data_IF_722602235277
#
_entry.id   IF_722602235277
#
_cell.length_a   1.000
_cell.length_b   1.000
_cell.length_c   1.000
_cell.angle_alpha   90.00
_cell.angle_beta   90.00
_cell.angle_gamma   90.00
#
_symmetry.space_group_name_H-M   'P 1'
#
loop_
_entity.id
_entity.type
_entity.pdbx_description
1 polymer ?
#
# COMPACT_ATOMS: atom_id res chain seq x y z
N UNK A 1 27.61 -3.43 8.45
CA UNK A 1 26.47 -2.06 7.15
C UNK A 1 27.30 -1.77 6.05
N UNK A 2 26.45 -1.87 5.14
CA UNK A 2 26.29 -1.82 3.72
C UNK A 2 27.06 -0.65 3.61
N UNK A 3 28.01 0.19 2.94
CA UNK A 3 28.72 0.76 2.13
C UNK A 3 27.40 2.10 1.77
N UNK A 4 27.83 3.63 2.39
CA UNK A 4 26.74 4.03 1.89
C UNK A 4 26.67 4.76 0.39
N UNK A 5 25.79 4.59 -0.32
CA UNK A 5 25.75 4.75 -2.06
C UNK A 5 26.45 6.63 -2.18
N UNK A 6 27.83 6.16 -2.92
CA UNK A 6 28.23 7.29 -2.95
C UNK A 6 27.64 8.56 -3.36
N UNK A 7 28.06 10.14 -3.39
CA UNK A 7 27.39 10.99 -3.82
C UNK A 7 27.90 11.36 -5.11
N UNK A 8 28.62 10.57 -5.65
CA UNK A 8 28.32 10.44 -7.27
C UNK A 8 27.87 9.92 -7.36
N UNK A 9 27.25 8.67 -7.26
CA UNK A 9 26.49 7.67 -7.57
C UNK A 9 25.23 8.61 -7.50
N UNK A 10 24.45 9.22 -6.50
CA UNK A 10 23.12 10.16 -6.00
C UNK A 10 23.33 11.08 -7.29
N UNK A 11 24.43 11.86 -7.08
CA UNK A 11 24.33 12.83 -8.28
C UNK A 11 24.14 12.46 -9.97
N UNK A 12 25.20 11.74 -10.05
CA UNK A 12 24.85 11.27 -11.50
C UNK A 12 23.76 10.28 -12.22
N UNK A 13 23.15 10.19 -10.50
CA UNK A 13 21.49 9.35 -11.24
C UNK A 13 20.74 9.98 -11.17
N UNK A 14 20.73 11.64 -10.07
CA UNK A 14 19.37 12.48 -10.70
C UNK A 14 19.90 13.47 -11.62
N UNK A 15 19.18 13.33 -12.61
CA UNK A 15 18.96 14.55 -13.61
C UNK A 15 19.02 16.25 -12.43
N UNK A 16 20.64 15.86 -11.71
CA UNK A 16 20.38 18.00 -10.61
C UNK A 16 20.40 18.46 -11.39
N UNK A 17 19.72 20.27 -11.39
CA UNK A 17 20.09 21.12 -11.72
C UNK A 17 21.77 21.51 -11.72
N UNK A 18 22.59 21.52 -12.43
CA UNK A 18 23.80 22.03 -12.18
C UNK A 18 24.13 23.12 -11.53
N UNK A 19 22.91 24.05 -11.39
CA UNK A 19 23.46 25.07 -9.86
C UNK A 19 23.09 24.62 -8.78
N UNK A 20 22.69 23.29 -8.56
CA UNK A 20 22.40 22.97 -6.89
C UNK A 20 23.28 21.56 -6.76
N UNK A 21 24.18 21.44 -7.53
CA UNK A 21 25.26 20.41 -7.38
C UNK A 21 26.32 20.71 -6.33
N UNK A 22 26.79 22.02 -6.06
CA UNK A 22 28.07 21.71 -4.70
C UNK A 22 27.50 21.95 -3.81
N UNK A 23 26.00 22.45 -3.62
CA UNK A 23 25.34 22.66 -1.99
C UNK A 23 24.61 20.93 -1.61
N UNK A 24 24.30 20.46 -2.88
CA UNK A 24 24.13 18.91 -2.33
C UNK A 24 25.15 18.19 -2.03
N UNK A 25 26.60 18.58 -3.09
CA UNK A 25 27.71 17.76 -2.28
C UNK A 25 28.30 18.10 -1.13
N UNK A 26 28.26 19.44 -0.69
CA UNK A 26 28.58 19.98 0.77
C UNK A 26 27.40 19.29 1.95
N UNK A 27 25.99 19.55 1.24
CA UNK A 27 25.34 18.61 2.45
C UNK A 27 25.43 17.16 2.28
N UNK A 28 25.79 16.48 1.75
CA UNK A 28 25.83 15.56 1.48
C UNK A 28 27.73 14.76 2.43
N UNK A 29 28.20 15.49 2.38
CA UNK A 29 29.46 15.31 2.54
C UNK A 29 29.72 15.93 4.63
N UNK A 30 28.84 16.89 4.35
CA UNK A 30 28.19 17.33 6.31
C UNK A 30 28.08 16.00 6.95
N UNK A 31 26.83 15.36 5.94
CA UNK A 31 25.88 14.36 7.45
C UNK A 31 26.59 13.08 7.18
N UNK A 32 27.54 12.87 5.92
CA UNK A 32 28.77 11.74 6.17
C UNK A 32 29.71 11.90 7.58
N UNK A 33 29.75 12.92 7.92
CA UNK A 33 31.11 13.63 8.73
C UNK A 33 30.84 13.38 10.07
N UNK A 34 29.41 13.36 9.93
CA UNK A 34 28.76 13.60 11.61
C UNK A 34 28.51 11.78 12.06
N UNK A 35 29.02 11.79 13.68
CA UNK A 35 29.08 10.73 14.07
C UNK A 35 27.35 10.18 14.02
N UNK A 36 27.43 8.55 14.08
CA UNK A 36 25.97 7.61 14.02
C UNK A 36 24.65 8.21 14.63
N UNK A 37 25.06 8.85 16.66
CA UNK A 37 24.41 9.86 17.23
C UNK A 37 23.39 10.86 16.73
N UNK A 38 24.68 11.34 16.29
CA UNK A 38 24.42 13.07 15.35
C UNK A 38 23.56 12.92 14.30
N UNK A 39 23.87 11.54 13.32
CA UNK A 39 22.71 11.59 12.27
C UNK A 39 21.74 11.13 12.36
N UNK A 40 21.79 10.22 13.65
CA UNK A 40 19.92 10.05 13.80
C UNK A 40 18.81 11.24 14.37
N UNK A 41 19.72 11.95 15.40
CA UNK A 41 19.10 13.56 15.69
C UNK A 41 19.10 14.19 14.78
N UNK A 42 20.03 14.04 13.51
CA UNK A 42 19.95 15.27 12.65
C UNK A 42 18.86 15.12 10.90
N UNK A 43 19.17 13.73 10.79
CA UNK A 43 18.62 13.04 10.03
C UNK A 43 17.42 13.50 9.22
N UNK A 44 16.48 14.22 9.16
CA UNK A 44 15.75 15.13 9.59
C UNK A 44 15.35 16.27 8.61
N UNK A 45 16.37 16.53 9.47
CA UNK A 45 17.00 18.33 8.90
C UNK A 45 17.84 17.96 8.07
N UNK A 46 18.49 16.99 7.78
CA UNK A 46 19.29 17.16 6.00
C UNK A 46 18.43 17.16 5.14
N UNK A 47 17.61 15.73 5.89
CA UNK A 47 16.43 15.61 4.23
C UNK A 47 15.29 16.87 3.87
N UNK A 48 15.05 17.18 4.92
CA UNK A 48 14.60 18.67 4.77
C UNK A 48 14.84 19.89 4.07
N UNK A 49 16.46 19.83 4.06
CA UNK A 49 17.39 20.49 3.01
C UNK A 49 17.85 20.24 1.97
N UNK A 50 17.67 18.66 1.94
CA UNK A 50 18.44 17.93 0.53
C UNK A 50 17.15 17.79 -0.46
N UNK A 51 15.85 17.40 -0.05
CA UNK A 51 14.96 16.76 -0.63
C UNK A 51 14.53 17.97 -2.25
N UNK A 52 14.50 19.49 -1.52
CA UNK A 52 14.09 20.43 -2.34
C UNK A 52 15.23 20.52 -3.43
N UNK A 53 16.45 20.74 -2.98
CA UNK A 53 17.72 20.21 -4.21
C UNK A 53 17.53 19.58 -5.42
N UNK A 54 16.83 18.66 -5.12
CA UNK A 54 16.83 17.14 -6.33
C UNK A 54 15.47 17.33 -6.79
N UNK A 55 14.35 18.19 -6.13
CA UNK A 55 12.85 18.39 -6.62
C UNK A 55 11.91 19.26 -6.68
N UNK A 56 13.13 20.61 -6.48
CA UNK A 56 12.70 22.11 -6.32
C UNK A 56 10.88 22.02 -5.81
N UNK A 57 9.76 22.80 -5.99
CA UNK A 57 8.54 22.41 -5.51
C UNK A 57 7.90 21.02 -5.80
N UNK A 58 8.65 20.14 -6.29
CA UNK A 58 8.04 18.64 -6.02
C UNK A 58 8.66 18.20 -4.65
N UNK A 59 9.18 19.10 -4.09
CA UNK A 59 9.61 18.29 -2.21
C UNK A 59 8.82 19.47 -1.84
N UNK A 60 7.67 18.79 -1.13
CA UNK A 60 6.77 19.57 -0.16
C UNK A 60 7.26 19.55 1.25
N UNK A 61 8.09 20.51 2.02
CA UNK A 61 8.47 20.38 3.29
C UNK A 61 7.50 20.84 4.28
N UNK A 62 7.93 20.38 5.39
CA UNK A 62 6.64 20.00 6.72
C UNK A 62 7.25 21.76 6.95
N UNK A 63 5.74 22.28 7.59
CA UNK A 63 5.69 23.60 7.69
C UNK A 63 5.62 24.95 6.32
N UNK A 64 5.51 24.34 5.00
CA UNK A 64 5.33 25.03 3.98
C UNK A 64 3.93 25.09 3.82
N UNK A 65 3.33 26.43 3.47
CA UNK A 65 2.50 26.63 2.57
C UNK A 65 1.78 25.76 1.58
N UNK A 66 2.46 24.63 1.11
CA UNK A 66 1.56 23.63 0.29
C UNK A 66 1.33 22.78 0.89
N UNK A 67 2.56 21.98 2.36
CA UNK A 67 1.84 21.22 3.13
C UNK A 67 0.66 20.54 3.99
N UNK A 68 -0.17 21.30 3.79
CA UNK A 68 -1.84 21.83 4.67
C UNK A 68 -2.38 20.88 3.46
N UNK A 69 -2.29 20.84 2.40
CA UNK A 69 -3.16 20.47 1.25
C UNK A 69 -2.75 18.98 1.12
N UNK A 70 -1.44 18.72 1.76
CA UNK A 70 -1.00 17.27 1.67
C UNK A 70 -1.95 16.58 2.49
N UNK A 71 -2.09 17.03 3.66
CA UNK A 71 -2.97 16.57 5.01
C UNK A 71 -4.29 15.96 4.58
N UNK A 72 -5.14 16.61 3.69
CA UNK A 72 -6.35 16.65 3.03
C UNK A 72 -6.14 15.30 2.05
N UNK A 73 -4.97 15.02 1.57
CA UNK A 73 -5.31 13.43 0.58
C UNK A 73 -5.68 12.25 1.05
N UNK A 74 -5.70 12.31 2.14
CA UNK A 74 -6.15 10.55 2.76
C UNK A 74 -7.27 10.58 2.94
N UNK A 75 -8.01 9.06 2.91
CA UNK A 75 -9.10 8.85 3.04
C UNK A 75 -9.90 9.04 4.63
N UNK A 76 -8.78 8.28 5.28
CA UNK A 76 -9.20 8.48 6.69
C UNK A 76 -7.80 9.49 7.48
N UNK A 77 -7.94 10.00 8.20
CA UNK A 77 -7.89 11.26 9.18
C UNK A 77 -6.33 10.71 10.12
N UNK A 78 -6.99 9.39 10.24
CA UNK A 78 -6.21 8.75 11.50
C UNK A 78 -4.92 8.45 10.53
N UNK A 79 -4.62 8.46 9.38
CA UNK A 79 -3.73 7.67 8.43
C UNK A 79 -2.68 9.03 8.18
N UNK A 80 -3.23 10.51 8.81
CA UNK A 80 -1.85 11.51 8.53
C UNK A 80 -1.18 11.46 9.56
N UNK A 81 0.78 11.28 9.57
CA UNK A 81 1.03 10.98 10.44
C UNK A 81 2.37 11.77 10.25
N UNK A 82 2.24 12.89 9.80
CA UNK A 82 3.26 14.21 9.86
C UNK A 82 4.40 13.84 9.06
N UNK A 83 4.67 13.53 7.70
CA UNK A 83 5.77 13.12 7.04
C UNK A 83 6.80 14.49 7.40
N UNK A 84 8.06 14.80 7.26
CA UNK A 84 9.06 15.89 7.03
C UNK A 84 8.81 16.40 5.79
N UNK A 85 8.85 15.12 4.44
CA UNK A 85 9.19 15.66 3.41
C UNK A 85 8.02 14.63 2.32
N UNK A 86 6.49 15.48 1.29
CA UNK A 86 6.20 14.95 0.46
C UNK A 86 6.81 15.28 -0.92
N UNK A 87 7.49 13.86 -1.37
CA UNK A 87 7.85 14.38 -2.96
C UNK A 87 6.49 13.71 -3.83
N UNK A 88 6.67 14.31 -4.82
CA UNK A 88 5.51 14.58 -6.21
C UNK A 88 6.51 13.98 -7.07
N UNK A 89 7.17 12.95 -6.97
CA UNK A 89 7.63 12.44 -8.65
C UNK A 89 6.66 12.11 -9.61
N UNK A 90 7.14 12.65 -11.04
CA UNK A 90 6.48 12.65 -12.45
C UNK A 90 6.84 11.87 -13.07
N UNK A 91 8.29 10.81 -12.55
CA UNK A 91 8.68 10.09 -13.68
C UNK A 91 9.34 8.59 -12.86
N UNK A 92 9.50 7.35 -12.87
CA UNK A 92 10.05 6.34 -12.72
C UNK A 92 11.69 7.09 -12.20
N UNK A 93 12.01 7.95 -12.75
CA UNK A 93 13.84 8.70 -12.65
C UNK A 93 13.59 9.04 -11.00
N UNK A 94 12.61 9.69 -11.37
CA UNK A 94 12.37 10.66 -9.63
C UNK A 94 11.97 9.65 -8.54
N UNK A 95 11.25 8.55 -8.82
CA UNK A 95 11.03 7.55 -8.09
C UNK A 95 12.07 6.88 -7.13
N UNK A 96 13.35 6.58 -8.29
CA UNK A 96 14.47 5.83 -7.89
C UNK A 96 15.45 7.02 -7.48
N UNK A 97 15.35 7.87 -7.73
CA UNK A 97 16.20 9.23 -6.97
C UNK A 97 15.69 9.30 -5.83
N UNK A 98 14.37 9.26 -5.26
CA UNK A 98 13.64 9.55 -3.96
C UNK A 98 14.40 8.39 -3.31
N UNK A 99 13.96 6.74 -3.54
CA UNK A 99 14.13 5.86 -2.83
C UNK A 99 15.97 5.52 -2.93
N UNK A 100 16.50 6.00 -3.81
CA UNK A 100 18.16 6.22 -3.26
C UNK A 100 18.62 7.41 -2.19
N UNK A 101 17.75 8.27 -2.12
CA UNK A 101 18.08 9.30 -1.14
C UNK A 101 17.63 8.66 0.51
N UNK A 102 16.29 7.99 0.28
CA UNK A 102 16.00 7.67 1.40
C UNK A 102 16.75 6.74 1.82
N UNK A 103 17.47 5.61 1.52
CA UNK A 103 18.50 4.53 1.74
C UNK A 103 19.87 5.46 2.09
N UNK A 104 19.95 6.44 1.59
CA UNK A 104 21.54 7.41 1.90
C UNK A 104 21.63 7.46 3.38
N UNK A 105 20.37 8.73 3.69
CA UNK A 105 20.08 9.26 5.13
C UNK A 105 19.45 7.97 5.79
N UNK A 106 19.02 6.76 5.21
CA UNK A 106 18.71 6.10 6.15
C UNK A 106 17.36 6.85 6.60
N UNK A 107 16.52 7.25 6.03
CA UNK A 107 15.13 7.84 6.76
C UNK A 107 13.73 6.98 6.16
N UNK A 108 13.19 6.57 6.94
CA UNK A 108 11.77 5.64 6.55
C UNK A 108 11.13 6.84 5.53
N UNK A 109 10.70 6.01 4.71
CA UNK A 109 9.47 6.34 3.25
C UNK A 109 8.15 5.14 3.74
N UNK A 110 6.83 6.44 3.17
CA UNK A 110 5.71 5.54 3.10
C UNK A 110 5.49 6.14 1.00
N UNK A 111 4.77 5.04 0.49
CA UNK A 111 4.37 5.44 -0.83
C UNK A 111 3.01 5.56 -0.52
N UNK A 112 2.81 6.92 -1.56
CA UNK A 112 0.67 7.41 -1.39
C UNK A 112 0.85 7.31 -3.22
N UNK A 113 -0.37 6.01 -3.37
CA UNK A 113 -1.44 6.23 -4.61
C UNK A 113 -2.65 7.42 -4.30
N UNK A 114 -3.78 6.72 -4.59
CA UNK A 114 -4.89 6.97 -4.23
C UNK A 114 -5.26 7.38 -2.91
N UNK A 115 -4.85 7.25 -1.88
CA UNK A 115 -5.06 7.49 -0.44
C UNK A 115 -6.44 7.28 0.04
N UNK A 116 -6.12 5.79 -0.13
CA UNK A 116 -7.11 4.90 0.55
C UNK A 116 -7.44 4.14 1.54
N UNK A 117 -5.85 3.62 1.73
CA UNK A 117 -5.27 2.67 3.02
C UNK A 117 -6.09 3.18 4.03
N UNK A 118 -6.43 2.43 4.95
CA UNK A 118 -6.72 3.14 6.47
C UNK A 118 -5.60 2.05 7.27
N UNK A 119 -5.00 1.89 6.57
CA UNK A 119 -3.85 1.26 7.81
C UNK A 119 -2.76 2.30 7.81
N UNK A 120 -2.90 2.50 9.04
CA UNK A 120 -1.92 3.60 9.66
C UNK A 120 -0.21 3.35 9.49
N UNK A 121 0.64 4.09 9.01
CA UNK A 121 1.84 4.02 8.78
C UNK A 121 2.37 3.20 7.54
N UNK A 122 1.15 3.08 6.52
CA UNK A 122 1.33 2.57 5.37
C UNK A 122 1.70 3.56 4.26
N UNK A 123 0.36 4.71 4.08
CA UNK A 123 0.28 5.82 3.25
C UNK A 123 0.92 7.03 3.57
N UNK A 124 1.51 6.83 4.99
CA UNK A 124 2.01 8.03 5.62
C UNK A 124 2.75 7.44 7.03
N UNK A 125 3.81 8.33 7.17
CA UNK A 125 4.91 8.12 7.92
C UNK A 125 4.93 9.07 9.13
N UNK A 126 5.63 9.01 10.22
CA UNK A 126 6.00 9.90 11.25
C UNK A 126 7.21 10.82 10.76
N UNK A 127 7.71 11.60 10.58
CA UNK A 127 8.67 12.06 10.67
C UNK A 127 10.01 11.47 9.44
N UNK A 128 9.47 11.18 8.28
CA UNK A 128 9.91 10.56 7.53
C UNK A 128 9.58 11.18 5.82
N UNK A 129 10.02 10.61 4.94
CA UNK A 129 9.78 10.77 3.33
C UNK A 129 8.14 10.11 2.78
N UNK A 130 7.18 11.36 2.51
CA UNK A 130 6.17 10.09 1.70
C UNK A 130 5.95 10.42 0.21
N UNK A 131 6.63 9.41 -0.76
CA UNK A 131 6.31 9.65 -1.85
C UNK A 131 4.80 9.38 -2.69
N UNK A 132 4.67 10.55 -2.76
CA UNK A 132 3.13 10.81 -3.87
C UNK A 132 3.07 10.43 -5.06
N UNK A 133 2.57 9.04 -5.81
CA UNK A 133 2.68 9.28 -7.04
C UNK A 133 1.37 9.93 -7.88
N UNK A 134 0.57 10.71 -6.96
CA UNK A 134 -0.42 11.41 -7.75
C UNK A 134 -0.11 12.22 -8.98
N UNK A 135 1.14 12.60 -9.43
CA UNK A 135 1.63 13.03 -10.85
C UNK A 135 1.40 11.88 -11.91
N UNK A 136 1.55 10.83 -11.35
CA UNK A 136 1.12 9.60 -12.76
C UNK A 136 -0.14 9.52 -12.46
N UNK A 137 -0.87 10.29 -13.15
CA UNK A 137 -2.22 10.11 -13.52
C UNK A 137 -3.15 10.07 -14.91
N UNK A 138 -1.64 9.39 -16.09
CA UNK A 138 -2.01 9.28 -17.29
C UNK A 138 -3.57 7.85 -17.21
N UNK A 139 -4.11 8.14 -18.75
CA UNK A 139 -5.26 7.32 -19.18
C UNK A 139 -4.55 7.15 -20.44
N UNK A 140 -4.14 5.97 -20.90
CA UNK A 140 -3.28 6.08 -22.08
C UNK A 140 -3.89 4.59 -23.03
N UNK A 141 -5.25 4.36 -24.03
CA UNK A 141 -5.59 3.38 -24.48
C UNK A 141 -4.69 2.95 -25.31
N UNK A 142 -4.51 1.12 -25.71
CA UNK A 142 -4.31 0.72 -27.06
C UNK A 142 -4.67 1.27 -28.42
N UNK A 143 -4.44 0.85 -29.37
CA UNK A 143 -4.48 1.42 -30.66
C UNK A 143 -6.08 0.52 -30.88
N UNK A 144 -6.44 -0.95 -30.34
CA UNK A 144 -7.15 -1.58 -30.52
C UNK A 144 -8.43 -1.20 -29.23
N UNK A 145 -7.92 -0.82 -28.27
CA UNK A 145 -8.98 -0.32 -27.00
C UNK A 145 -9.06 -1.44 -25.90
N UNK A 146 -7.98 -2.59 -26.45
CA UNK A 146 -9.28 -3.74 -25.53
C UNK A 146 -7.61 -3.68 -24.32
N UNK A 147 -6.70 -2.87 -24.05
CA UNK A 147 -6.28 -2.55 -22.58
C UNK A 147 -6.15 -1.60 -22.40
N UNK A 148 -5.89 -0.60 -21.58
CA UNK A 148 -5.11 0.80 -20.88
C UNK A 148 -4.18 0.55 -19.91
N UNK A 149 -3.34 1.11 -20.42
CA UNK A 149 -2.27 2.03 -19.34
C UNK A 149 -2.63 3.13 -18.41
N UNK A 150 -3.04 2.51 -17.12
CA UNK A 150 -3.40 3.40 -16.16
C UNK A 150 -2.60 3.77 -15.23
N UNK A 151 -2.50 4.73 -14.72
CA UNK A 151 -1.02 5.83 -14.29
C UNK A 151 -2.13 5.76 -12.29
N UNK A 152 -0.73 5.05 -11.87
CA UNK A 152 -0.78 4.92 -10.77
C UNK A 152 -1.30 5.64 -8.98
N UNK A 153 -1.31 7.32 -9.79
CA UNK A 153 -1.65 8.07 -9.01
C UNK A 153 -3.42 8.25 -8.73
N UNK A 154 -3.91 7.64 -9.64
CA UNK A 154 -5.49 8.36 -10.13
C UNK A 154 -6.17 7.46 -9.27
N UNK A 155 -7.53 7.67 -8.59
CA UNK A 155 -8.70 7.56 -7.94
C UNK A 155 -9.56 6.85 -8.91
N UNK A 156 -10.35 5.61 -8.73
CA UNK A 156 -10.93 4.85 -9.64
C UNK A 156 -12.06 5.76 -10.55
N UNK A 157 -13.06 6.96 -9.79
CA UNK A 157 -13.56 7.70 -10.44
C UNK A 157 -13.02 8.57 -11.38
N UNK A 158 -11.99 8.84 -11.25
CA UNK A 158 -10.86 9.50 -12.03
C UNK A 158 -10.73 8.53 -13.85
N UNK A 159 -9.91 7.32 -13.36
CA UNK A 159 -10.35 6.19 -14.21
C UNK A 159 -11.35 6.31 -15.33
N UNK A 160 -12.57 5.62 -14.55
CA UNK A 160 -14.24 5.34 -15.19
C UNK A 160 -14.58 6.95 -15.55
N UNK A 161 -14.03 7.93 -15.51
CA UNK A 161 -14.42 9.68 -16.13
C UNK A 161 -13.75 9.50 -17.12
N UNK A 162 -12.52 9.07 -17.54
CA UNK A 162 -11.62 8.90 -18.40
C UNK A 162 -12.20 8.02 -19.74
N UNK A 163 -12.29 6.89 -18.88
CA UNK A 163 -13.28 5.67 -20.24
C UNK A 163 -14.32 5.92 -20.56
N UNK A 164 -15.64 6.31 -19.78
CA UNK A 164 -16.93 6.96 -20.22
C UNK A 164 -16.99 7.57 -21.79
N UNK A 165 -15.85 8.60 -22.08
CA UNK A 165 -15.87 8.96 -23.64
C UNK A 165 -15.50 8.03 -24.58
N UNK A 166 -15.24 6.77 -24.20
CA UNK A 166 -15.23 5.73 -25.19
C UNK A 166 -15.63 4.76 -25.04
N UNK A 167 -16.54 4.61 -23.97
CA UNK A 167 -18.00 3.83 -23.97
C UNK A 167 -17.09 2.08 -23.51
N UNK A 168 -15.98 2.48 -22.84
CA UNK A 168 -15.49 1.58 -22.18
C UNK A 168 -15.41 1.82 -20.52
N UNK A 169 -15.38 0.28 -19.58
CA UNK A 169 -15.01 0.50 -18.37
C UNK A 169 -13.97 -0.59 -18.41
N UNK A 170 -13.10 -0.31 -16.82
CA UNK A 170 -11.95 -1.58 -16.78
C UNK A 170 -12.79 -2.39 -15.52
N UNK A 171 -12.30 -3.15 -14.65
CA UNK A 171 -12.80 -4.29 -13.68
C UNK A 171 -11.68 -2.98 -12.51
N UNK A 172 -12.60 -2.27 -11.77
CA UNK A 172 -11.97 -1.63 -10.53
C UNK A 172 -13.43 -1.55 -9.44
N UNK A 173 -12.67 -0.95 -8.17
CA UNK A 173 -13.84 -0.77 -6.78
C UNK A 173 -14.32 0.50 -7.11
N UNK A 174 -15.48 0.71 -6.31
CA UNK A 174 -16.46 1.17 -5.72
C UNK A 174 -16.09 2.98 -5.28
N UNK A 175 -17.01 3.70 -5.27
CA UNK A 175 -16.79 4.80 -4.43
C UNK A 175 -17.10 4.61 -2.79
N UNK A 176 -15.79 4.26 -1.93
CA UNK A 176 -16.11 4.44 -0.52
C UNK A 176 -17.09 5.70 0.10
N UNK A 177 -17.64 5.65 0.84
CA UNK A 177 -18.49 6.45 1.57
C UNK A 177 -17.62 7.18 2.47
N UNK A 178 -17.60 8.41 2.73
CA UNK A 178 -16.76 9.01 4.11
C UNK A 178 -17.76 8.82 5.34
N UNK A 179 -17.08 8.64 6.59
CA UNK A 179 -17.64 9.25 6.99
C UNK A 179 -17.33 8.20 8.95
N UNK A 180 -16.59 6.93 8.79
CA UNK A 180 -16.03 6.22 9.77
C UNK A 180 -14.07 6.88 9.72
N UNK A 181 -14.24 6.81 11.46
CA UNK A 181 -12.44 7.15 11.95
C UNK A 181 -11.51 5.69 11.76
N UNK A 182 -12.05 4.55 12.08
CA UNK A 182 -11.70 3.36 12.48
C UNK A 182 -12.26 2.46 11.25
N UNK A 183 -11.04 1.47 10.98
CA UNK A 183 -11.30 0.51 9.86
C UNK A 183 -10.63 -0.67 10.25
N UNK A 184 -10.97 -2.14 9.96
CA UNK A 184 -10.43 -3.24 9.87
C UNK A 184 -10.73 -4.00 9.03
N UNK A 185 -9.51 -4.74 8.13
CA UNK A 185 -10.38 -5.75 7.36
C UNK A 185 -9.19 -7.00 7.44
N UNK A 186 -10.50 -8.54 7.24
CA UNK A 186 -9.32 -9.43 7.26
C UNK A 186 -10.01 -10.13 6.40
N UNK A 187 -9.26 -11.34 6.02
CA UNK A 187 -9.68 -11.82 4.36
C UNK A 187 -9.32 -13.52 4.51
N UNK A 188 -10.23 -14.38 3.96
CA UNK A 188 -9.99 -15.92 3.95
C UNK A 188 -10.71 -16.49 2.59
N UNK A 189 -10.01 -17.47 1.82
CA UNK A 189 -10.36 -17.66 0.34
C UNK A 189 -10.63 -19.26 0.50
N UNK A 190 -11.68 -19.66 -0.65
CA UNK A 190 -12.78 -21.05 -0.83
C UNK A 190 -12.84 -20.79 -2.08
N UNK A 191 -13.27 -22.17 -2.73
CA UNK A 191 -13.91 -22.48 -3.60
C UNK A 191 -15.72 -22.08 -3.54
N UNK A 192 -16.51 -21.58 -4.39
CA UNK A 192 -17.84 -21.50 -3.97
C UNK A 192 -18.63 -22.37 -3.11
N UNK A 193 -19.02 -21.91 -2.17
CA UNK A 193 -19.95 -22.98 -1.45
C UNK A 193 -20.80 -22.31 -0.71
N UNK A 194 -22.88 -22.57 -0.97
CA UNK A 194 -23.22 -22.12 -0.14
C UNK A 194 -23.71 -21.83 1.24
N UNK A 195 -23.06 -23.36 1.63
CA UNK A 195 -22.66 -23.23 3.38
C UNK A 195 -21.72 -22.51 3.71
N UNK A 196 -20.55 -22.19 3.39
CA UNK A 196 -19.39 -20.72 3.47
C UNK A 196 -20.44 -19.56 3.46
N UNK A 197 -21.21 -19.13 2.49
CA UNK A 197 -22.21 -18.05 2.66
C UNK A 197 -22.92 -17.68 3.56
N UNK A 198 -24.14 -18.69 3.53
CA UNK A 198 -24.54 -18.69 5.08
C UNK A 198 -24.17 -18.51 6.41
N UNK A 199 -22.87 -18.99 6.28
CA UNK A 199 -22.24 -19.29 7.84
C UNK A 199 -21.52 -17.43 7.67
N UNK A 200 -20.96 -17.33 6.75
CA UNK A 200 -20.31 -15.53 6.37
C UNK A 200 -21.64 -14.80 7.20
N UNK A 201 -22.79 -14.78 6.71
CA UNK A 201 -24.12 -14.10 7.13
C UNK A 201 -24.75 -14.50 8.35
N UNK A 202 -24.81 -15.59 8.57
CA UNK A 202 -25.04 -15.89 10.23
C UNK A 202 -24.56 -15.50 11.39
N UNK A 203 -22.91 -15.58 11.06
CA UNK A 203 -22.06 -15.06 11.85
C UNK A 203 -21.66 -13.17 12.09
N UNK A 204 -21.62 -12.98 10.39
CA UNK A 204 -21.78 -11.87 10.75
C UNK A 204 -22.73 -11.14 11.49
N UNK A 205 -23.70 -11.27 11.12
CA UNK A 205 -25.25 -10.94 11.67
C UNK A 205 -24.95 -11.26 13.76
N UNK A 206 -24.88 -12.20 13.86
CA UNK A 206 -24.48 -12.46 15.32
C UNK A 206 -23.59 -11.74 16.12
N UNK A 207 -22.34 -11.40 15.25
CA UNK A 207 -22.00 -10.40 15.47
C UNK A 207 -21.80 -9.22 16.15
N UNK A 208 -22.76 -8.80 14.76
CA UNK A 208 -23.03 -7.33 14.83
C UNK A 208 -24.18 -7.23 16.06
N UNK A 209 -24.92 -8.27 16.36
CA UNK A 209 -25.80 -8.02 17.43
C UNK A 209 -25.22 -7.97 19.03
N UNK A 210 -24.06 -8.82 18.87
CA UNK A 210 -22.82 -8.86 20.40
C UNK A 210 -22.16 -7.03 20.25
N UNK A 211 -22.20 -6.49 19.18
CA UNK A 211 -21.38 -5.32 19.15
C UNK A 211 -22.65 -4.04 19.53
N UNK A 212 -23.43 -4.19 19.55
CA UNK A 212 -24.94 -2.96 19.51
C UNK A 212 -24.49 -1.96 20.13
N UNK A 213 -23.52 -1.94 21.16
CA UNK A 213 -22.97 -0.57 22.16
C UNK A 213 -22.06 0.26 20.84
N UNK A 214 -21.32 -0.42 19.90
CA UNK A 214 -20.70 0.29 19.57
C UNK A 214 -21.16 1.23 18.17
N UNK A 215 -20.23 2.21 18.49
CA UNK A 215 -21.21 3.75 18.37
C UNK A 215 -21.12 3.87 16.46
N UNK A 216 -21.94 3.46 15.65
CA UNK A 216 -21.57 3.76 13.77
C UNK A 216 -21.16 2.75 13.87
N UNK A 217 -21.10 1.47 14.14
CA UNK A 217 -20.44 0.13 13.56
C UNK A 217 -21.17 -0.58 12.59
N UNK A 218 -20.23 -0.70 11.39
CA UNK A 218 -20.71 -1.20 10.02
C UNK A 218 -20.02 -2.57 9.83
N UNK A 219 -20.33 -3.48 10.06
CA UNK A 219 -19.71 -4.78 9.02
C UNK A 219 -20.31 -4.98 7.91
N UNK A 220 -19.81 -5.17 6.88
CA UNK A 220 -19.83 -5.57 5.73
C UNK A 220 -18.72 -6.78 5.27
N UNK A 221 -19.19 -7.50 4.24
CA UNK A 221 -18.85 -9.16 3.65
C UNK A 221 -18.69 -8.51 2.44
N UNK A 222 -17.36 -8.78 1.82
CA UNK A 222 -17.60 -8.58 0.02
C UNK A 222 -17.14 -9.89 -0.36
N UNK A 223 -17.29 -10.65 -1.45
CA UNK A 223 -17.40 -11.39 -2.03
C UNK A 223 -16.49 -11.55 -3.01
N UNK A 224 -15.30 -12.23 -3.60
CA UNK A 224 -14.55 -11.35 -4.79
C UNK A 224 -14.28 -12.48 -5.46
N UNK A 225 -14.94 -12.97 -6.21
CA UNK A 225 -15.29 -13.95 -7.57
C UNK A 225 -13.85 -14.15 -8.24
N UNK A 226 -12.90 -14.84 -8.23
CA UNK A 226 -11.49 -15.05 -8.72
C UNK A 226 -12.12 -16.15 -9.99
N UNK A 227 -12.18 -16.38 -10.99
CA UNK A 227 -11.97 -17.48 -11.89
C UNK A 227 -10.87 -18.37 -11.95
N UNK A 228 -11.47 -19.46 -12.74
CA UNK A 228 -10.09 -20.51 -12.70
C UNK A 228 -9.32 -20.13 -14.37
N UNK A 229 -9.81 -19.37 -15.12
CA UNK A 229 -9.50 -19.45 -16.17
C UNK A 229 -8.83 -18.06 -16.21
N UNK A 230 -8.95 -17.24 -15.26
CA UNK A 230 -7.88 -15.86 -14.67
C UNK A 230 -7.03 -16.47 -14.38
N UNK A 231 -6.62 -17.34 -13.36
CA UNK A 231 -5.25 -18.02 -12.73
C UNK A 231 -4.70 -18.74 -13.87
N UNK A 232 -5.45 -19.86 -14.81
CA UNK A 232 -4.63 -20.78 -15.67
C UNK A 232 -4.40 -19.58 -16.67
N UNK A 233 -4.97 -18.09 -17.37
CA UNK A 233 -4.00 -17.34 -18.41
C UNK A 233 -3.05 -16.75 -17.46
N UNK A 234 -2.68 -16.57 -16.33
CA UNK A 234 -1.69 -16.09 -15.64
C UNK A 234 -0.64 -16.81 -15.40
N UNK A 235 -0.71 -17.53 -15.15
CA UNK A 235 0.07 -19.38 -15.39
C UNK A 235 0.84 -19.42 -16.73
N UNK A 236 0.12 -19.06 -17.93
CA UNK A 236 0.70 -19.21 -19.05
C UNK A 236 1.12 -17.92 -19.46
N UNK A 237 1.17 -17.13 -18.97
CA UNK A 237 1.46 -15.61 -19.54
C UNK A 237 2.96 -15.04 -18.77
N UNK A 238 2.20 -14.56 -17.43
CA UNK A 238 2.88 -14.02 -16.53
C UNK A 238 3.76 -15.32 -15.34
N UNK A 239 3.35 -16.09 -15.06
CA UNK A 239 3.22 -17.33 -14.08
C UNK A 239 2.56 -17.15 -13.07
N UNK A 240 2.97 -17.74 -11.72
CA UNK A 240 1.46 -17.78 -10.93
C UNK A 240 2.40 -17.43 -9.23
N UNK A 241 2.61 -16.30 -9.01
CA UNK A 241 3.83 -15.52 -7.74
C UNK A 241 2.68 -15.94 -6.60
N UNK A 242 1.47 -15.63 -6.72
CA UNK A 242 0.45 -15.95 -5.52
C UNK A 242 0.61 -17.30 -5.05
N UNK A 243 0.84 -18.31 -6.14
CA UNK A 243 0.64 -19.76 -5.66
C UNK A 243 -1.00 -20.27 -5.83
N UNK A 244 -1.31 -19.28 -6.47
CA UNK A 244 -3.29 -19.77 -6.68
C UNK A 244 -3.27 -21.64 -7.24
N UNK A 245 -4.29 -21.72 -6.77
CA UNK A 245 -4.37 -22.89 -7.81
C UNK A 245 -5.61 -22.59 -8.86
N UNK A 246 -5.87 -23.71 -9.45
CA UNK A 246 -6.51 -23.34 -10.82
C UNK A 246 -7.74 -23.73 -11.26
N UNK A 247 -8.64 -23.54 -9.67
CA UNK A 247 -10.02 -23.49 -9.63
C UNK A 247 -10.73 -22.54 -9.63
N UNK A 248 -11.86 -22.05 -9.30
CA UNK A 248 -12.86 -21.50 -8.99
C UNK A 248 -12.69 -21.00 -7.72
N UNK A 249 -11.94 -19.62 -7.53
CA UNK A 249 -11.84 -19.01 -6.23
C UNK A 249 -13.08 -17.75 -5.56
N UNK A 250 -13.27 -18.16 -4.46
CA UNK A 250 -13.94 -16.71 -3.50
C UNK A 250 -12.76 -16.21 -2.59
N UNK A 251 -12.50 -14.57 -2.99
CA UNK A 251 -11.56 -14.54 -1.91
C UNK A 251 -12.96 -13.26 -1.08
N UNK A 252 -12.82 -13.90 0.55
CA UNK A 252 -13.48 -13.10 1.19
C UNK A 252 -12.99 -12.00 2.03
N UNK A 253 -13.83 -10.74 1.71
CA UNK A 253 -13.09 -9.81 2.66
C UNK A 253 -14.10 -9.67 4.22
N UNK A 254 -14.19 -9.86 5.36
CA UNK A 254 -14.71 -8.97 6.06
C UNK A 254 -13.85 -7.91 6.85
N UNK A 255 -14.90 -6.67 6.44
CA UNK A 255 -14.52 -5.48 6.74
C UNK A 255 -15.41 -5.00 7.88
N UNK A 256 -14.73 -4.04 8.82
CA UNK A 256 -15.61 -3.41 9.88
C UNK A 256 -15.35 -1.53 10.31
N UNK A 257 -16.04 -0.74 10.12
CA UNK A 257 -15.84 0.78 10.55
C UNK A 257 -16.67 0.65 11.78
N UNK A 258 -15.86 1.77 12.40
CA UNK A 258 -16.72 2.13 13.38
C UNK A 258 -15.66 3.86 13.99
N UNK A 259 -16.68 4.51 14.99
CA UNK A 259 -15.50 5.50 14.83
C UNK A 259 -14.78 5.91 16.60
N UNK A 260 -15.21 5.01 17.10
CA UNK A 260 -14.24 5.33 18.66
C UNK A 260 -13.10 4.42 18.15
N UNK A 261 -11.94 4.89 18.55
CA UNK A 261 -10.60 4.09 18.63
C UNK A 261 -10.58 2.88 19.80
N UNK A 262 -11.31 3.22 20.85
CA UNK A 262 -11.42 2.66 22.33
C UNK A 262 -12.06 0.98 21.62
N UNK A 263 -12.50 0.88 20.65
CA UNK A 263 -13.66 -0.26 20.73
C UNK A 263 -12.80 -0.87 19.49
N UNK A 264 -11.84 -0.78 19.44
CA UNK A 264 -10.79 -1.37 18.42
C UNK A 264 -10.24 -3.04 18.85
N UNK A 265 -10.31 -2.86 19.98
CA UNK A 265 -9.81 -4.47 20.58
C UNK A 265 -10.94 -5.40 20.38
N UNK A 266 -12.27 -4.85 20.52
CA UNK A 266 -13.67 -5.86 21.02
C UNK A 266 -13.66 -5.92 19.57
N UNK A 267 -14.18 -4.85 18.53
CA UNK A 267 -13.79 -5.12 17.10
C UNK A 267 -13.56 -6.43 16.30
N UNK A 268 -12.19 -6.08 16.62
CA UNK A 268 -11.22 -6.97 15.92
C UNK A 268 -11.14 -8.60 16.36
N UNK A 269 -11.83 -8.60 17.95
CA UNK A 269 -11.89 -9.85 17.90
C UNK A 269 -13.04 -10.63 17.66
N UNK A 270 -14.33 -9.77 17.20
CA UNK A 270 -15.33 -9.82 16.41
C UNK A 270 -15.30 -10.27 15.53
N UNK A 271 -14.46 -9.62 14.67
CA UNK A 271 -13.77 -9.82 13.04
C UNK A 271 -12.82 -11.19 12.81
N UNK A 272 -12.14 -11.53 13.74
CA UNK A 272 -11.56 -12.91 13.92
C UNK A 272 -12.35 -13.85 13.97
N UNK A 273 -13.68 -13.88 14.89
CA UNK A 273 -14.65 -15.04 15.30
C UNK A 273 -14.87 -14.78 13.98
N UNK A 274 -15.58 -14.10 13.19
CA UNK A 274 -16.20 -14.30 11.96
C UNK A 274 -15.50 -15.30 10.66
N UNK A 275 -14.27 -14.77 10.35
CA UNK A 275 -13.09 -14.98 9.64
C UNK A 275 -12.76 -16.99 10.22
N UNK A 276 -12.85 -17.37 11.39
CA UNK A 276 -12.53 -18.54 11.78
C UNK A 276 -13.32 -19.02 12.08
N UNK A 277 -14.59 -18.78 12.38
CA UNK A 277 -15.69 -19.98 11.74
C UNK A 277 -16.38 -20.21 10.34
N UNK A 278 -16.14 -19.36 9.78
CA UNK A 278 -15.86 -19.40 7.86
C UNK A 278 -14.60 -20.36 7.55
N UNK A 279 -14.08 -20.03 8.04
CA UNK A 279 -12.92 -21.12 7.44
C UNK A 279 -12.91 -22.72 8.08
N UNK A 280 -13.17 -23.18 9.09
CA UNK A 280 -13.83 -23.65 9.55
C UNK A 280 -14.95 -24.78 8.77
N UNK A 281 -15.94 -24.02 8.46
CA UNK A 281 -16.85 -24.58 7.71
C UNK A 281 -16.17 -24.60 6.18
N UNK A 282 -15.31 -23.78 5.64
CA UNK A 282 -15.02 -24.08 4.18
C UNK A 282 -13.94 -24.96 4.31
N UNK A 283 -13.06 -25.41 5.45
CA UNK A 283 -12.20 -26.54 5.70
C UNK A 283 -12.93 -27.86 6.00
N UNK A 284 -14.23 -28.13 6.86
CA UNK A 284 -15.19 -29.22 7.18
C UNK A 284 -15.98 -29.35 5.98
N UNK A 285 -16.46 -28.60 4.76
CA UNK A 285 -17.02 -29.19 3.55
C UNK A 285 -15.57 -29.44 2.15
N UNK A 286 -14.28 -29.29 2.94
CA UNK A 286 -13.49 -29.50 1.76
C UNK A 286 -13.12 -28.45 0.56
N UNK A 287 -13.84 -27.21 0.62
CA UNK A 287 -13.84 -25.67 0.38
C UNK A 287 -12.55 -24.87 0.63
N UNK A 288 -11.99 -24.88 1.17
CA UNK A 288 -10.94 -24.01 2.23
C UNK A 288 -9.68 -24.19 0.72
N UNK A 289 -9.10 -22.92 0.34
CA UNK A 289 -7.96 -22.50 -0.26
C UNK A 289 -7.17 -21.54 0.58
N UNK A 290 -5.66 -22.22 1.22
CA UNK A 290 -4.76 -21.71 1.82
C UNK A 290 -4.21 -20.37 1.42
N UNK A 291 -5.23 -19.31 0.85
CA UNK A 291 -4.62 -18.34 0.58
C UNK A 291 -5.50 -16.89 1.10
N UNK A 292 -4.34 -15.71 1.54
CA UNK A 292 -4.89 -14.51 1.86
C UNK A 292 -4.70 -13.79 0.95
N UNK A 293 -5.80 -13.05 0.77
CA UNK A 293 -5.54 -11.76 -0.28
C UNK A 293 -4.75 -10.41 0.44
N UNK A 294 -3.71 -9.96 0.47
CA UNK A 294 -2.56 -8.96 0.93
C UNK A 294 -3.47 -7.93 1.48
N UNK A 295 -3.61 -7.63 0.20
CA UNK A 295 -4.94 -6.24 -0.01
C UNK A 295 -5.78 -6.08 1.83
N UNK A 296 -6.10 -7.04 1.79
CA UNK A 296 -7.07 -7.40 2.80
C UNK A 296 -6.89 -8.04 4.06
N UNK A 297 -5.49 -8.13 3.92
CA UNK A 297 -4.73 -8.95 5.39
C UNK A 297 -4.91 -8.10 6.86
N UNK A 298 -5.10 -8.65 7.73
CA UNK A 298 -5.33 -7.93 9.13
C UNK A 298 -3.76 -8.21 9.46
N UNK A 299 -3.37 -7.18 10.05
CA UNK A 299 -2.17 -7.36 10.99
C UNK A 299 -1.30 -8.40 11.18
N UNK A 300 -2.17 -9.16 11.86
CA UNK A 300 -2.43 -10.75 12.30
C UNK A 300 -2.04 -11.89 11.51
N UNK A 301 -2.40 -11.56 10.19
CA UNK A 301 -2.54 -12.25 8.82
C UNK A 301 -1.15 -12.37 8.92
N UNK A 302 -0.63 -13.44 7.67
CA UNK A 302 0.53 -13.59 7.40
C UNK A 302 0.24 -13.94 5.72
N UNK A 303 0.53 -12.82 4.75
CA UNK A 303 -0.33 -13.43 3.77
C UNK A 303 0.79 -13.77 2.52
N UNK A 304 2.20 -13.38 2.71
CA UNK A 304 2.90 -13.91 2.06
C UNK A 304 3.21 -15.56 2.54
N UNK A 305 3.32 -16.16 3.52
CA UNK A 305 2.74 -17.33 3.96
C UNK A 305 2.40 -18.55 2.63
N UNK A 306 1.04 -17.68 2.84
CA UNK A 306 -0.32 -18.43 1.80
C UNK A 306 0.19 -18.44 0.27
N UNK A 307 1.66 -18.19 0.11
CA UNK A 307 1.94 -18.03 -1.44
C UNK A 307 2.34 -19.27 -1.88
N UNK A 308 3.04 -20.05 -0.80
CA UNK A 308 2.93 -21.37 -1.01
C UNK A 308 4.90 -21.50 -0.84
N UNK A 309 5.50 -22.51 -0.28
CA UNK A 309 7.15 -22.19 0.12
C UNK A 309 7.67 -21.67 -0.89
N UNK A 310 7.83 -22.80 -2.28
CA UNK A 310 8.98 -22.31 -3.30
C UNK A 310 8.55 -20.99 -4.04
N UNK A 311 7.44 -20.31 -4.04
CA UNK A 311 7.55 -19.00 -4.40
C UNK A 311 7.55 -17.81 -3.29
N UNK A 312 7.38 -18.36 -2.17
CA UNK A 312 7.96 -17.34 -1.01
C UNK A 312 9.75 -17.05 -0.76
N UNK A 313 10.50 -18.68 -0.91
CA UNK A 313 11.78 -18.24 -1.24
C UNK A 313 12.25 -17.52 -2.50
N UNK A 314 11.30 -17.93 -4.24
CA UNK A 314 11.97 -16.89 -4.90
C UNK A 314 11.87 -15.95 -4.58
N UNK A 315 10.58 -14.90 -4.02
CA UNK A 315 10.38 -13.72 -3.49
C UNK A 315 11.73 -13.23 -2.78
N UNK A 316 12.05 -13.94 -2.10
CA UNK A 316 13.29 -13.90 -0.78
C UNK A 316 14.42 -13.80 -1.66
N UNK A 317 14.79 -14.41 -2.74
CA UNK A 317 15.99 -14.82 -3.50
C UNK A 317 15.73 -13.22 -4.43
N UNK A 318 14.53 -13.11 -5.43
CA UNK A 318 14.53 -11.33 -5.88
C UNK A 318 14.54 -10.38 -4.63
N UNK A 319 14.18 -10.71 -3.62
CA UNK A 319 14.83 -9.37 -2.41
C UNK A 319 16.27 -9.17 -2.38
N UNK A 320 16.58 -10.28 -2.09
CA UNK A 320 18.46 -10.65 -2.01
C UNK A 320 19.03 -10.21 -3.11
N UNK A 321 18.46 -9.96 -4.46
CA UNK A 321 19.34 -9.55 -5.44
C UNK A 321 19.03 -8.52 -5.68
N UNK A 322 17.93 -7.57 -6.05
CA UNK A 322 17.66 -6.33 -6.14
C UNK A 322 17.25 -5.49 -5.13
N UNK A 323 16.63 -5.48 -3.64
CA UNK A 323 17.14 -4.91 -2.11
C UNK A 323 18.38 -6.04 -1.45
N UNK A 324 19.70 -5.77 -1.83
CA UNK A 324 20.68 -6.62 -0.85
C UNK A 324 20.56 -5.72 0.47
N UNK A 325 20.03 -4.46 0.62
CA UNK A 325 20.40 -4.13 1.95
C UNK A 325 19.05 -3.92 2.66
N UNK A 326 17.63 -4.70 1.91
CA UNK A 326 16.41 -4.51 2.98
C UNK A 326 15.93 -3.44 3.06
N UNK A 327 15.84 -1.98 1.85
CA UNK A 327 15.84 -0.69 1.97
C UNK A 327 13.85 -1.29 2.19
N UNK A 328 13.22 -2.17 1.86
CA UNK A 328 11.39 -2.22 1.36
C UNK A 328 11.12 -2.91 3.05
N UNK A 329 12.49 -3.46 3.35
CA UNK A 329 12.00 -4.37 5.00
C UNK A 329 12.02 -3.37 6.04
N UNK A 330 13.19 -2.56 5.96
CA UNK A 330 13.85 -1.79 7.09
C UNK A 330 13.58 -0.32 7.27
N UNK A 331 13.10 0.54 6.01
CA UNK A 331 13.08 1.38 6.37
C UNK A 331 11.63 2.05 6.46
#
# INVERSE_FOLDING_TARGET
MAALPSVAVIVTGANLDPKNIPQVETLVEEFTNLSPTERDNERGSFVEKAFPLFFDENAVVHGSSAYEAQRQVPWSTACWLQPRVVVLPRSAKQVGTTLSLCRFFGIKFSIHGGGHSPSIGWSSNDGGVVISLAAFDQVKLSGDKLTADIGVGLRWLDVYKALDHYDLAVAGEGLAVPGHVCHDFRTMSSQPSLEVYETVERVRVEQEGLLSDVEELRISNVIQPMSSISIKQSREVSGNPLGLEEVGQQWFLAMADWNNPADGGHVRQAMRHIVDAVEATAKANGTYLPYHYCNYASPDQDPLASYGTENLEKLREIASKYDPDGVFQTL
#
